data_IF_659969591850
#
_entry.id   IF_659969591850
#
_cell.length_a   1.000
_cell.length_b   1.000
_cell.length_c   1.000
_cell.angle_alpha   90.00
_cell.angle_beta   90.00
_cell.angle_gamma   90.00
#
_symmetry.space_group_name_H-M   'P 1'
#
loop_
_entity.id
_entity.type
_entity.pdbx_description
1 polymer ?
#
# COMPACT_ATOMS: atom_id res chain seq x y z
N UNK A 1 3.05 -3.84 12.95
CA UNK A 1 1.40 -3.67 12.49
C UNK A 1 1.67 -3.32 10.91
N UNK A 2 0.83 -3.88 10.06
CA UNK A 2 1.06 -3.86 9.11
C UNK A 2 0.24 -2.68 8.09
N UNK A 3 0.64 -1.45 7.44
CA UNK A 3 -0.02 -0.49 7.14
C UNK A 3 0.30 -0.79 5.23
N UNK A 4 -1.54 -1.09 4.42
CA UNK A 4 -1.25 -1.09 3.13
C UNK A 4 -1.41 0.64 2.61
N UNK A 5 -0.50 0.87 1.97
CA UNK A 5 -0.76 2.42 0.88
C UNK A 5 -0.95 1.74 -0.49
N UNK A 6 -1.96 2.90 -1.00
CA UNK A 6 -1.94 3.10 -2.34
C UNK A 6 -1.59 4.30 -2.64
N UNK A 7 -0.60 4.00 -3.32
CA UNK A 7 0.18 5.31 -3.95
C UNK A 7 -0.17 5.36 -5.68
N UNK A 8 -0.93 6.08 -6.23
CA UNK A 8 -0.92 6.53 -8.02
C UNK A 8 -0.15 7.04 -8.69
N UNK A 9 0.49 6.73 -9.48
CA UNK A 9 1.39 6.74 -9.98
C UNK A 9 2.36 5.23 -10.69
N UNK A 10 3.63 5.80 -11.42
CA UNK A 10 4.50 4.84 -11.64
C UNK A 10 4.74 3.88 -10.66
N UNK A 11 6.12 2.43 -11.13
CA UNK A 11 6.63 1.75 -10.31
C UNK A 11 7.47 2.66 -9.50
N UNK A 12 8.38 3.30 -9.94
CA UNK A 12 9.15 4.05 -9.41
C UNK A 12 8.68 5.21 -8.40
N UNK A 13 7.45 5.69 -9.03
CA UNK A 13 6.97 7.20 -7.65
C UNK A 13 6.63 6.04 -6.42
N UNK A 14 5.60 4.32 -6.77
CA UNK A 14 5.31 3.47 -5.43
C UNK A 14 6.62 2.98 -4.65
N UNK A 15 7.92 2.68 -5.31
CA UNK A 15 8.81 2.53 -4.70
C UNK A 15 9.42 3.96 -3.79
N UNK A 16 9.64 4.95 -4.20
CA UNK A 16 9.90 6.73 -3.57
C UNK A 16 9.33 6.66 -2.50
N UNK A 17 7.92 6.49 -2.23
CA UNK A 17 6.89 6.43 -1.57
C UNK A 17 6.84 5.85 -0.40
N UNK A 18 7.36 4.33 -0.70
CA UNK A 18 7.33 3.27 0.45
C UNK A 18 8.76 3.68 1.11
N UNK A 19 9.42 4.11 0.42
CA UNK A 19 11.17 4.33 1.04
C UNK A 19 10.72 5.46 2.12
N UNK A 20 9.88 7.01 1.35
CA UNK A 20 9.80 8.11 2.21
C UNK A 20 9.08 8.11 3.29
N UNK A 21 8.03 6.69 3.44
CA UNK A 21 6.94 6.11 4.39
C UNK A 21 8.00 5.04 5.51
N UNK A 22 9.18 4.64 4.76
CA UNK A 22 9.98 4.01 6.19
C UNK A 22 10.74 4.27 6.87
N UNK A 23 11.27 5.88 6.23
CA UNK A 23 12.19 6.89 6.65
C UNK A 23 10.95 7.68 7.82
N UNK A 24 10.07 7.87 7.06
CA UNK A 24 8.70 8.92 8.55
C UNK A 24 8.13 7.56 9.47
N UNK A 25 8.98 6.30 9.36
CA UNK A 25 7.78 5.29 10.14
C UNK A 25 7.98 5.66 11.59
N UNK A 26 9.51 6.50 11.93
CA UNK A 26 9.78 6.22 13.70
C UNK A 26 8.86 7.28 14.62
N UNK A 27 8.52 8.54 13.05
CA UNK A 27 7.82 9.49 13.35
C UNK A 27 6.18 9.37 13.38
N UNK A 28 6.18 9.07 12.55
CA UNK A 28 4.55 8.13 12.63
C UNK A 28 4.50 7.82 13.83
N UNK A 29 5.06 6.83 14.18
CA UNK A 29 4.87 5.54 15.52
C UNK A 29 4.53 6.61 17.09
N UNK A 30 5.56 7.79 16.75
CA UNK A 30 5.36 8.50 18.17
C UNK A 30 4.48 9.33 17.69
N UNK A 31 3.66 9.95 16.40
CA UNK A 31 2.40 10.59 16.53
C UNK A 31 1.54 9.56 17.04
N UNK A 32 1.26 8.45 16.50
CA UNK A 32 0.47 7.51 16.89
C UNK A 32 0.56 6.91 18.19
N UNK A 33 1.23 6.43 19.43
CA UNK A 33 1.68 6.62 20.56
C UNK A 33 0.78 7.99 21.14
N UNK A 34 1.04 9.22 20.46
CA UNK A 34 0.47 10.28 21.36
C UNK A 34 -1.10 10.59 21.24
N UNK A 35 -1.62 10.24 19.96
CA UNK A 35 -2.85 9.87 19.62
C UNK A 35 -3.80 9.13 20.12
N UNK A 36 -3.14 7.76 20.23
CA UNK A 36 -3.85 6.29 20.51
C UNK A 36 -3.76 6.22 22.27
N UNK A 37 -4.13 5.79 23.22
CA UNK A 37 -4.05 5.10 24.73
C UNK A 37 -3.73 3.87 24.55
N UNK A 38 -2.18 3.48 23.79
CA UNK A 38 -1.49 2.12 23.86
C UNK A 38 -0.79 1.78 24.47
N UNK A 39 -0.40 0.52 25.20
CA UNK A 39 0.13 0.22 26.04
C UNK A 39 1.66 0.33 25.60
N UNK A 40 1.82 -0.55 24.63
CA UNK A 40 3.13 -0.09 23.81
C UNK A 40 2.68 0.04 22.17
N UNK A 41 3.16 0.96 21.77
CA UNK A 41 3.01 1.23 20.33
C UNK A 41 3.41 0.55 19.14
N UNK A 42 3.45 0.14 18.34
CA UNK A 42 3.88 -1.24 17.70
C UNK A 42 4.92 -0.76 16.44
N UNK A 43 5.82 -1.22 16.15
CA UNK A 43 6.42 -0.29 14.82
C UNK A 43 5.42 -0.35 13.51
N UNK A 44 6.08 0.31 12.78
CA UNK A 44 4.50 0.40 11.36
C UNK A 44 5.74 -0.18 10.47
N UNK A 45 4.93 -1.35 9.63
CA UNK A 45 5.37 -1.85 8.79
C UNK A 45 4.47 -1.13 7.48
N UNK A 46 5.29 -0.78 6.14
CA UNK A 46 4.24 -0.14 4.67
C UNK A 46 4.36 -0.85 4.16
N UNK A 47 3.24 -1.40 3.35
CA UNK A 47 3.41 -2.45 2.43
C UNK A 47 2.55 -2.12 0.94
N UNK A 48 2.81 -1.88 -0.38
CA UNK A 48 1.73 -1.33 -1.26
C UNK A 48 0.45 -2.21 -1.16
N UNK A 49 -0.44 -1.50 -1.63
CA UNK A 49 -1.73 -2.59 -1.68
C UNK A 49 -1.75 -2.91 -3.06
N UNK A 50 -0.99 -4.02 -3.85
CA UNK A 50 -1.16 -4.33 -4.81
C UNK A 50 -2.46 -5.28 -5.20
N UNK A 51 -3.54 -5.21 -4.22
CA UNK A 51 -4.96 -5.68 -4.19
C UNK A 51 -5.48 -5.53 -5.55
N UNK A 52 -5.36 -3.60 -5.40
CA UNK A 52 -6.18 -3.14 -6.31
C UNK A 52 -5.29 -3.37 -7.75
N UNK A 53 -4.62 -3.14 -8.35
CA UNK A 53 -3.24 -3.83 -9.86
C UNK A 53 -3.54 -4.90 -9.82
N UNK A 54 -3.56 -5.93 -8.92
CA UNK A 54 -3.79 -7.51 -9.08
C UNK A 54 -5.68 -7.57 -9.64
N UNK A 55 -6.32 -6.81 -9.26
CA UNK A 55 -7.88 -7.19 -9.92
C UNK A 55 -7.82 -5.72 -10.76
N UNK A 56 -7.39 -5.10 -11.28
CA UNK A 56 -7.50 -4.48 -12.78
C UNK A 56 -7.06 -5.39 -13.56
N UNK A 57 -5.99 -5.89 -13.24
CA UNK A 57 -5.30 -7.15 -14.53
C UNK A 57 -5.66 -8.31 -14.53
N UNK A 58 -7.03 -8.80 -13.56
CA UNK A 58 -7.70 -9.72 -13.82
C UNK A 58 -8.88 -9.49 -14.22
N UNK A 59 -9.53 -8.13 -14.24
CA UNK A 59 -10.76 -7.40 -14.97
C UNK A 59 -10.14 -7.42 -16.94
N UNK A 60 -8.88 -6.83 -16.83
CA UNK A 60 -8.19 -6.44 -18.24
C UNK A 60 -8.28 -8.24 -18.77
N UNK A 61 -7.50 -9.27 -18.07
CA UNK A 61 -7.64 -10.60 -18.88
C UNK A 61 -8.93 -10.97 -18.92
N UNK A 62 -9.76 -10.85 -18.04
CA UNK A 62 -10.96 -11.43 -18.35
C UNK A 62 -11.91 -10.66 -19.44
N UNK A 63 -11.77 -9.24 -19.68
CA UNK A 63 -12.00 -8.65 -20.74
C UNK A 63 -11.67 -9.35 -21.83
N UNK A 64 -10.27 -9.22 -22.09
CA UNK A 64 -9.67 -9.85 -23.40
C UNK A 64 -10.21 -11.47 -23.54
N UNK A 65 -10.53 -12.32 -22.70
CA UNK A 65 -10.91 -13.51 -22.76
C UNK A 65 -12.34 -13.93 -23.18
N UNK A 66 -13.58 -12.32 -22.91
CA UNK A 66 -14.72 -12.78 -23.28
C UNK A 66 -14.79 -12.54 -24.89
N UNK A 67 -13.74 -11.45 -25.46
CA UNK A 67 -14.16 -10.79 -26.33
C UNK A 67 -13.07 -11.92 -27.27
N UNK A 68 -12.72 -12.92 -27.08
CA UNK A 68 -11.80 -13.78 -28.06
C UNK A 68 -12.48 -15.00 -27.89
N UNK A 69 -13.83 -15.33 -27.29
CA UNK A 69 -14.98 -15.87 -27.80
C UNK A 69 -16.15 -15.66 -28.07
N UNK A 70 -15.67 -14.86 -29.58
CA UNK A 70 -16.86 -14.52 -30.51
C UNK A 70 -16.77 -14.88 -31.79
#
# INVERSE_FOLDING_TARGET
ARVRVSVMGSEEDKAKSLEGLASAARFLRAQVAKELPLRTTPELHFELDRGLEHAQRIDQVLRNLKEGAG
#
